data_IF_923691565392
#
_entry.id   IF_923691565392
#
_cell.length_a   1.000
_cell.length_b   1.000
_cell.length_c   1.000
_cell.angle_alpha   90.00
_cell.angle_beta   90.00
_cell.angle_gamma   90.00
#
_symmetry.space_group_name_H-M   'P 1'
#
loop_
_entity.id
_entity.type
_entity.pdbx_description
1 polymer ?
#
# COMPACT_ATOMS: atom_id res chain seq x y z
N UNK A 1 -42.87 -26.27 -7.97
CA UNK A 1 -42.33 -25.58 -6.64
C UNK A 1 -40.09 -26.75 -6.40
N UNK A 2 -39.30 -25.96 -7.14
CA UNK A 2 -38.17 -26.65 -7.34
C UNK A 2 -37.43 -25.72 -6.02
N UNK A 3 -36.85 -26.71 -5.25
CA UNK A 3 -36.11 -25.76 -4.02
C UNK A 3 -34.32 -25.68 -4.49
N UNK A 4 -34.25 -24.82 -4.87
CA UNK A 4 -32.79 -24.50 -5.35
C UNK A 4 -31.86 -24.84 -4.26
N UNK A 5 -30.98 -25.76 -4.72
CA UNK A 5 -29.51 -25.85 -3.64
C UNK A 5 -28.49 -25.03 -3.56
N UNK A 6 -28.91 -23.83 -2.44
CA UNK A 6 -27.68 -23.27 -2.33
C UNK A 6 -26.48 -23.73 -2.68
N UNK A 7 -25.69 -23.33 -3.64
CA UNK A 7 -24.40 -23.50 -3.07
C UNK A 7 -23.56 -23.12 -1.78
N UNK A 8 -23.35 -23.52 -1.30
CA UNK A 8 -22.63 -22.77 -0.09
C UNK A 8 -21.27 -22.46 -0.67
N UNK A 9 -20.98 -21.13 -0.40
CA UNK A 9 -19.92 -20.43 -0.88
C UNK A 9 -18.91 -21.39 0.34
N UNK A 10 -17.46 -21.71 0.06
CA UNK A 10 -16.93 -22.48 0.52
C UNK A 10 -15.99 -21.99 1.78
N UNK A 11 -16.21 -22.04 2.99
CA UNK A 11 -15.73 -21.23 3.94
C UNK A 11 -14.46 -20.89 3.83
N UNK A 12 -14.69 -19.03 3.24
CA UNK A 12 -13.12 -18.39 3.80
C UNK A 12 -12.21 -19.25 4.83
N UNK A 13 -11.50 -19.66 4.22
CA UNK A 13 -10.10 -20.00 5.42
C UNK A 13 -9.81 -18.27 5.89
N UNK A 14 -9.96 -18.21 7.23
CA UNK A 14 -9.38 -17.16 7.45
C UNK A 14 -7.97 -16.88 7.29
N UNK A 15 -7.07 -16.83 6.32
CA UNK A 15 -5.70 -16.60 6.66
C UNK A 15 -5.99 -15.42 7.43
N UNK A 16 -4.32 -15.52 8.03
CA UNK A 16 -4.37 -14.92 9.58
C UNK A 16 -3.70 -13.77 8.95
N UNK A 17 -4.18 -12.93 9.99
CA UNK A 17 -3.55 -11.26 9.75
C UNK A 17 -1.80 -11.62 10.46
N UNK A 18 -1.02 -11.52 9.54
CA UNK A 18 0.33 -11.80 9.65
C UNK A 18 1.27 -10.56 9.65
N UNK A 19 2.37 -10.33 10.57
CA UNK A 19 3.36 -9.45 10.40
C UNK A 19 4.28 -9.00 9.06
N UNK A 20 4.21 -8.01 8.65
CA UNK A 20 5.54 -8.18 7.60
C UNK A 20 6.61 -6.95 7.56
N UNK A 21 7.97 -7.32 8.09
CA UNK A 21 8.75 -6.05 7.78
C UNK A 21 9.34 -5.83 6.98
N UNK A 22 9.66 -4.27 7.04
CA UNK A 22 10.10 -3.48 5.91
C UNK A 22 11.62 -3.07 6.45
N UNK A 23 12.27 -2.51 5.67
CA UNK A 23 13.79 -2.13 5.51
C UNK A 23 13.32 -0.85 6.00
N UNK A 24 14.45 -0.93 7.63
CA UNK A 24 14.11 0.17 8.27
C UNK A 24 14.94 1.61 7.89
N UNK A 25 14.79 2.93 7.95
CA UNK A 25 13.76 3.24 8.34
C UNK A 25 12.19 2.88 7.35
N UNK A 26 11.25 2.94 8.11
CA UNK A 26 9.84 3.16 7.60
C UNK A 26 8.89 3.79 8.43
N UNK A 27 8.14 4.20 7.72
CA UNK A 27 7.21 5.26 8.13
C UNK A 27 6.28 5.27 7.47
N UNK A 28 5.13 4.47 8.14
CA UNK A 28 3.43 4.07 7.63
C UNK A 28 2.79 5.24 7.31
N UNK A 29 2.62 5.92 8.36
CA UNK A 29 2.21 7.36 8.00
C UNK A 29 2.68 8.27 6.83
N UNK A 30 3.82 8.58 7.08
CA UNK A 30 4.23 9.23 5.77
C UNK A 30 4.19 8.84 4.68
N UNK A 31 4.41 7.37 4.69
CA UNK A 31 3.92 6.96 3.32
C UNK A 31 2.99 6.73 2.52
N UNK A 32 1.78 6.95 3.23
CA UNK A 32 0.29 6.75 3.45
C UNK A 32 -0.49 7.93 3.31
N UNK A 33 0.11 9.08 3.03
CA UNK A 33 -0.10 9.96 3.18
C UNK A 33 -0.89 10.53 1.86
N UNK A 34 -0.42 10.61 0.70
CA UNK A 34 -1.16 10.35 -0.65
C UNK A 34 -2.19 9.82 -0.42
N UNK A 35 -2.86 8.59 0.06
CA UNK A 35 -4.25 8.54 0.44
C UNK A 35 -4.96 8.57 0.93
N UNK A 36 -4.53 9.62 1.97
CA UNK A 36 -5.59 10.57 2.96
C UNK A 36 -5.68 12.13 2.29
N UNK A 37 -4.54 12.16 0.69
CA UNK A 37 -4.57 13.61 0.31
C UNK A 37 -5.43 13.99 -0.75
N UNK A 38 -5.60 12.57 -1.60
CA UNK A 38 -6.10 12.20 -2.61
C UNK A 38 -7.80 11.93 -2.67
N UNK A 39 -8.27 11.70 -3.48
CA UNK A 39 -9.67 11.60 -4.17
C UNK A 39 -9.73 9.88 -3.61
N UNK A 40 -11.13 9.58 -3.15
CA UNK A 40 -11.90 8.51 -3.01
C UNK A 40 -10.83 7.07 -4.24
N UNK A 41 -10.02 6.61 -3.88
CA UNK A 41 -9.28 5.58 -5.09
C UNK A 41 -9.87 4.07 -4.89
N UNK A 42 -11.01 3.39 -5.33
CA UNK A 42 -11.57 2.23 -4.67
C UNK A 42 -10.47 0.81 -4.64
N UNK A 43 -9.58 0.94 -5.89
CA UNK A 43 -8.11 0.24 -6.08
C UNK A 43 -7.53 0.10 -4.60
N UNK A 44 -7.70 1.43 -3.86
CA UNK A 44 -6.62 1.60 -2.88
C UNK A 44 -6.89 2.52 -1.84
N UNK A 45 -8.02 2.27 -0.84
CA UNK A 45 -8.26 3.62 -0.29
C UNK A 45 -7.89 3.08 1.12
N UNK A 46 -7.77 4.55 1.76
CA UNK A 46 -7.37 4.56 3.40
C UNK A 46 -8.71 4.92 4.17
N UNK A 47 -8.60 4.20 4.83
CA UNK A 47 -10.10 4.24 5.92
C UNK A 47 -9.78 3.82 7.32
N UNK A 48 -9.74 4.66 8.55
CA UNK A 48 -9.88 4.78 9.59
C UNK A 48 -8.21 4.01 10.53
N UNK A 49 -7.20 4.53 9.40
CA UNK A 49 -5.80 4.23 9.78
C UNK A 49 -5.33 2.83 9.14
N UNK A 50 -6.26 2.18 8.51
CA UNK A 50 -5.81 0.81 7.62
C UNK A 50 -6.20 1.43 6.24
N UNK A 51 -4.88 0.90 5.19
CA UNK A 51 -5.08 0.76 3.56
C UNK A 51 -5.25 -0.31 3.45
N UNK A 52 -6.31 -0.28 2.60
CA UNK A 52 -7.05 -1.28 1.49
C UNK A 52 -6.82 -1.51 0.61
N UNK A 53 -5.83 -2.41 -0.26
CA UNK A 53 -5.49 -2.21 -1.25
C UNK A 53 -6.25 -4.23 -2.11
N UNK A 54 -7.28 -3.84 -3.28
CA UNK A 54 -7.52 -4.71 -4.16
C UNK A 54 -6.26 -5.48 -4.57
N UNK A 55 -5.91 -7.13 -4.16
CA UNK A 55 -5.14 -8.06 -4.59
C UNK A 55 -5.86 -9.37 -5.09
N UNK A 56 -5.77 -9.83 -6.15
CA UNK A 56 -6.07 -10.77 -6.50
C UNK A 56 -7.28 -10.73 -6.81
N UNK A 57 -8.47 -9.90 -6.62
CA UNK A 57 -9.66 -9.72 -6.25
C UNK A 57 -10.08 -10.11 -4.86
N UNK A 58 -9.36 -9.95 -4.08
CA UNK A 58 -8.84 -9.90 -2.46
C UNK A 58 -8.76 -8.34 -1.88
N UNK A 59 -9.90 -7.99 -1.11
CA UNK A 59 -9.26 -7.31 -0.37
C UNK A 59 -8.05 -7.00 1.04
N UNK A 60 -7.15 -6.15 0.91
CA UNK A 60 -6.12 -6.66 1.99
C UNK A 60 -5.73 -5.94 2.57
N UNK A 61 -5.90 -5.66 3.99
CA UNK A 61 -6.04 -4.93 5.01
C UNK A 61 -4.83 -4.27 5.35
N UNK A 62 -4.13 -3.47 5.61
CA UNK A 62 -2.92 -3.21 5.96
C UNK A 62 -2.49 -1.85 7.47
N UNK A 63 -2.16 -2.46 8.32
CA UNK A 63 -1.73 -1.78 9.15
C UNK A 63 -0.71 -1.47 9.60
N UNK A 64 -0.28 -0.22 10.54
CA UNK A 64 1.17 -0.03 10.86
C UNK A 64 1.11 -0.62 11.93
N UNK A 65 2.35 -1.06 12.08
CA UNK A 65 2.75 -1.33 13.50
C UNK A 65 4.81 -1.94 13.89
N UNK A 66 5.32 -1.73 14.50
CA UNK A 66 6.57 -1.70 14.45
C UNK A 66 7.49 -2.60 14.07
N UNK A 67 7.81 -1.74 13.13
CA UNK A 67 9.54 -2.49 11.98
C UNK A 67 8.56 -3.07 11.00
N UNK A 68 7.58 -2.61 10.37
CA UNK A 68 6.71 -2.69 8.84
C UNK A 68 5.28 -2.66 9.00
N UNK A 69 4.29 -3.85 8.88
CA UNK A 69 2.95 -3.68 8.85
C UNK A 69 2.16 -5.25 9.16
N UNK A 70 1.17 -5.06 9.51
CA UNK A 70 0.17 -6.00 9.74
C UNK A 70 -0.49 -6.03 8.80
N UNK A 71 -0.69 -6.90 7.86
CA UNK A 71 -0.85 -7.54 6.69
C UNK A 71 -2.30 -8.53 6.61
N UNK A 72 -3.54 -8.32 6.38
CA UNK A 72 -4.62 -9.49 6.35
C UNK A 72 -5.61 -9.28 4.86
N UNK A 73 -5.44 -10.16 4.15
CA UNK A 73 -4.16 -11.59 4.01
C UNK A 73 -3.41 -10.98 3.86
N UNK A 74 -2.23 -12.28 4.21
CA UNK A 74 -0.71 -12.56 3.81
C UNK A 74 -0.63 -13.31 3.40
N UNK A 75 0.20 -13.73 2.58
CA UNK A 75 0.32 -15.05 1.63
C UNK A 75 1.47 -14.67 0.32
N UNK A 76 1.90 -15.62 -0.24
CA UNK A 76 2.81 -15.70 -1.53
C UNK A 76 2.03 -14.59 -2.41
N UNK A 77 0.70 -14.91 -2.97
CA UNK A 77 0.59 -13.70 -3.63
C UNK A 77 0.20 -12.28 -3.19
N UNK A 78 -0.17 -12.23 -1.84
CA UNK A 78 -0.53 -10.53 -1.43
C UNK A 78 1.10 -10.15 -1.46
N UNK A 79 2.24 -10.95 -0.29
CA UNK A 79 3.60 -10.42 0.25
C UNK A 79 4.03 -9.31 -1.20
N UNK A 80 4.49 -9.97 -1.83
CA UNK A 80 5.22 -8.92 -3.30
C UNK A 80 4.20 -8.05 -3.20
N UNK A 81 3.34 -8.10 -3.30
CA UNK A 81 2.30 -6.55 -3.75
C UNK A 81 2.41 -5.90 -2.76
N UNK A 82 2.34 -6.31 -1.01
CA UNK A 82 2.14 -5.24 -0.28
C UNK A 82 3.72 -4.49 -0.06
N UNK A 83 4.95 -5.84 -0.35
CA UNK A 83 6.02 -4.96 -0.37
C UNK A 83 6.35 -3.95 -1.27
N UNK A 84 5.77 -4.11 -2.73
CA UNK A 84 5.68 -3.24 -3.67
C UNK A 84 4.63 -1.82 -3.68
N UNK A 85 4.01 -2.39 -3.05
CA UNK A 85 3.05 -0.54 -2.76
C UNK A 85 3.56 0.30 -1.82
N UNK A 86 4.25 -0.92 -0.69
CA UNK A 86 4.91 0.23 0.37
C UNK A 86 6.20 0.70 -0.16
N UNK A 87 6.62 -0.05 -1.30
CA UNK A 87 7.82 1.44 -1.50
C UNK A 87 9.09 0.13 -1.15
N UNK A 88 8.90 -0.87 -0.50
CA UNK A 88 10.24 -1.64 -0.11
C UNK A 88 11.15 -1.75 -1.02
N UNK A 89 11.11 -1.51 -2.67
CA UNK A 89 11.70 -1.67 -3.47
C UNK A 89 13.43 -1.17 -3.25
N UNK A 90 12.69 0.76 -2.68
CA UNK A 90 13.73 1.69 -2.51
C UNK A 90 14.61 1.80 -1.39
N UNK A 91 16.13 1.74 -1.32
CA UNK A 91 17.10 1.69 -0.54
C UNK A 91 17.30 3.06 -0.06
N UNK A 92 16.87 3.00 1.31
CA UNK A 92 16.74 4.47 1.86
C UNK A 92 18.42 5.05 2.42
N UNK A 93 19.28 3.89 2.50
CA UNK A 93 20.60 4.01 3.41
C UNK A 93 21.21 4.94 2.33
N UNK A 94 21.79 4.05 1.06
CA UNK A 94 22.50 4.93 0.50
C UNK A 94 21.68 6.22 -0.41
N UNK A 95 20.65 6.18 -0.54
CA UNK A 95 20.10 7.66 -0.75
C UNK A 95 20.57 8.80 0.49
N UNK A 96 20.35 8.36 1.86
CA UNK A 96 20.53 9.53 2.72
C UNK A 96 22.02 9.71 2.74
N UNK A 97 23.06 8.80 2.53
CA UNK A 97 24.14 8.69 2.36
C UNK A 97 24.54 9.95 1.11
N UNK A 98 23.91 9.85 -0.25
CA UNK A 98 24.23 11.18 -1.05
C UNK A 98 23.06 12.26 -0.94
N UNK A 99 22.71 12.47 -0.01
CA UNK A 99 21.42 13.28 0.37
C UNK A 99 22.21 14.90 0.76
N UNK A 100 22.83 15.89 -0.09
CA UNK A 100 23.42 16.60 0.89
C UNK A 100 22.64 18.05 0.41
N UNK A 101 22.90 19.08 0.78
CA UNK A 101 22.42 20.67 0.91
C UNK A 101 20.67 20.41 1.11
N UNK A 102 19.93 21.09 0.48
CA UNK A 102 18.52 21.32 0.76
C UNK A 102 17.65 19.68 0.64
N UNK A 103 18.13 18.81 0.30
CA UNK A 103 17.78 17.19 0.21
C UNK A 103 18.17 16.81 1.68
N UNK A 104 19.09 16.94 2.40
CA UNK A 104 19.74 16.54 3.95
C UNK A 104 18.54 16.94 4.61
N UNK A 105 18.48 18.21 4.03
CA UNK A 105 16.99 18.55 5.17
C UNK A 105 15.72 17.92 5.15
N UNK A 106 15.58 17.53 4.11
CA UNK A 106 13.88 16.88 3.52
C UNK A 106 14.46 15.26 4.14
N UNK A 107 15.47 15.07 3.83
CA UNK A 107 15.69 13.50 4.46
C UNK A 107 15.23 13.24 5.98
N UNK A 108 15.98 14.27 6.51
CA UNK A 108 15.87 14.55 8.13
C UNK A 108 14.24 14.47 8.07
N UNK A 109 13.74 15.40 7.73
CA UNK A 109 12.23 15.74 8.04
C UNK A 109 11.08 14.47 7.36
N UNK A 110 11.54 14.05 6.72
CA UNK A 110 10.79 12.76 5.80
C UNK A 110 11.27 11.34 5.58
N UNK A 111 12.52 11.69 7.34
CA UNK A 111 13.04 9.79 7.25
C UNK A 111 12.20 8.62 7.76
N UNK A 112 12.15 7.49 6.64
CA UNK A 112 11.21 6.46 6.63
C UNK A 112 10.53 6.87 5.83
N UNK A 113 10.07 7.78 4.95
CA UNK A 113 8.92 8.32 3.82
C UNK A 113 9.71 6.95 2.52
N UNK A 114 9.15 6.49 2.17
CA UNK A 114 8.77 5.71 0.85
C UNK A 114 7.24 5.96 0.29
N UNK A 115 8.08 6.41 -1.04
CA UNK A 115 6.73 6.63 -1.93
C UNK A 115 6.24 5.65 -2.67
N UNK A 116 4.95 5.38 -1.66
CA UNK A 116 3.94 4.43 -2.47
C UNK A 116 3.84 3.88 -3.74
N UNK A 117 4.43 2.77 -4.50
CA UNK A 117 4.71 2.18 -5.88
C UNK A 117 2.96 2.11 -6.33
N UNK A 118 2.91 2.31 -7.66
CA UNK A 118 1.41 1.60 -8.35
C UNK A 118 1.94 -0.19 -8.55
N UNK A 119 1.58 -1.80 -8.68
CA UNK A 119 1.76 -2.55 -8.92
C UNK A 119 1.64 -2.91 -10.01
N UNK A 120 1.37 -2.33 -10.68
CA UNK A 120 0.58 -2.81 -12.03
C UNK A 120 0.65 -1.69 -13.20
N UNK A 121 1.22 -2.15 -14.00
CA UNK A 121 1.86 -0.83 -15.42
C UNK A 121 0.51 -0.24 -16.15
N UNK A 122 -0.59 -1.66 -16.29
CA UNK A 122 -1.95 -0.94 -16.61
C UNK A 122 -2.64 0.04 -16.00
N UNK A 123 -2.27 -0.71 -14.76
CA UNK A 123 -3.12 0.86 -13.59
C UNK A 123 -2.59 1.77 -13.49
N UNK A 124 -0.77 1.98 -13.57
CA UNK A 124 -0.49 2.59 -13.65
C UNK A 124 -0.42 3.73 -14.80
N UNK A 125 -0.52 3.56 -15.76
CA UNK A 125 -1.21 4.16 -17.62
C UNK A 125 -2.46 4.93 -17.20
N UNK A 126 -3.61 3.82 -16.42
CA UNK A 126 -5.06 4.42 -16.46
C UNK A 126 -5.09 5.51 -15.64
N UNK A 127 -4.46 5.47 -14.48
CA UNK A 127 -4.28 6.72 -13.25
C UNK A 127 -3.41 7.75 -13.72
N UNK A 128 -2.70 7.66 -14.44
CA UNK A 128 -1.54 8.96 -15.62
C UNK A 128 -2.69 9.32 -16.45
N UNK A 129 -3.20 8.76 -16.97
CA UNK A 129 -4.21 9.33 -18.25
C UNK A 129 -5.04 10.20 -17.41
N UNK A 130 -6.13 9.54 -15.90
CA UNK A 130 -7.02 10.07 -15.86
C UNK A 130 -6.63 11.49 -14.74
N UNK A 131 -5.68 11.06 -14.41
CA UNK A 131 -5.11 12.30 -13.61
C UNK A 131 -4.87 13.63 -14.89
N UNK A 132 -4.59 14.05 -15.93
CA UNK A 132 -4.38 14.50 -16.56
C UNK A 132 -5.18 15.76 -16.17
N UNK A 133 -4.86 17.14 -16.45
CA UNK A 133 -5.49 17.89 -16.37
C UNK A 133 -6.63 18.39 -15.28
N UNK A 134 -6.41 17.32 -14.21
CA UNK A 134 -7.73 17.63 -13.15
C UNK A 134 -7.07 17.51 -11.81
N UNK A 135 -7.21 18.12 -10.89
CA UNK A 135 -6.64 17.89 -9.17
C UNK A 135 -6.54 16.86 -8.78
N UNK A 136 -5.44 16.43 -7.97
CA UNK A 136 -5.58 14.79 -7.44
C UNK A 136 -6.55 15.54 -6.15
N UNK A 137 -6.39 16.15 -5.26
CA UNK A 137 -6.78 16.40 -4.32
C UNK A 137 -8.18 16.67 -4.37
N UNK A 138 -8.92 15.91 -3.18
CA UNK A 138 -10.20 15.72 -2.97
C UNK A 138 -10.97 16.50 -1.82
#
# INVERSE_FOLDING_TARGET
MGRGRGRRRPGRRHLARLRLELPEPFDFALSTTRFVAFGTDLATRFVDGVLHRAIGGRDVAITAAPGGVDVDPLDEETRPVVLHVLGAPFDLEPFYTWASGPMAQLTMRLRGFRPPLQPDPFEALVTSITAQQVSLFS
#
